data_IF_895339632369
#
_entry.id   IF_895339632369
#
_cell.length_a   1.000
_cell.length_b   1.000
_cell.length_c   1.000
_cell.angle_alpha   90.00
_cell.angle_beta   90.00
_cell.angle_gamma   90.00
#
_symmetry.space_group_name_H-M   'P 1'
#
loop_
_entity.id
_entity.type
_entity.pdbx_description
1 polymer ?
#
# COMPACT_ATOMS: atom_id res chain seq x y z
N UNK A 1 -12.91 12.61 5.39
CA UNK A 1 -11.35 11.83 4.53
C UNK A 1 -11.54 10.67 5.86
N UNK A 2 -12.08 9.25 5.47
CA UNK A 2 -11.30 8.77 6.78
C UNK A 2 -10.12 7.76 6.20
N UNK A 3 -9.92 6.84 7.58
CA UNK A 3 -8.66 6.57 7.39
C UNK A 3 -8.80 4.46 7.26
N UNK A 4 -8.41 4.34 5.98
CA UNK A 4 -8.54 2.43 6.15
C UNK A 4 -7.38 1.82 6.57
N UNK A 5 -7.26 1.15 7.60
CA UNK A 5 -6.06 0.02 8.06
C UNK A 5 -6.87 -1.22 7.46
N UNK A 6 -5.90 -2.06 6.18
CA UNK A 6 -5.74 -3.14 6.11
C UNK A 6 -4.37 -4.12 6.60
N UNK A 7 -4.55 -5.03 6.84
CA UNK A 7 -3.22 -6.42 7.25
C UNK A 7 -3.12 -7.02 6.24
N UNK A 8 -1.88 -6.50 5.84
CA UNK A 8 -1.06 -7.88 4.51
C UNK A 8 -0.04 -8.69 4.69
N UNK A 9 0.64 -9.26 4.20
CA UNK A 9 1.54 -9.47 4.21
C UNK A 9 2.64 -9.78 2.90
N UNK A 10 3.96 -9.65 3.40
CA UNK A 10 5.06 -9.15 2.13
C UNK A 10 4.79 -10.75 1.60
N UNK A 11 4.78 -10.72 0.11
CA UNK A 11 5.45 -12.36 -0.51
C UNK A 11 6.45 -12.16 -1.09
N UNK A 12 7.02 -11.07 -1.78
CA UNK A 12 7.75 -10.86 -2.72
C UNK A 12 8.73 -9.13 -2.81
N UNK A 13 9.60 -9.38 -2.99
CA UNK A 13 10.57 -8.61 -3.09
C UNK A 13 11.45 -8.29 -4.30
N UNK A 14 10.88 -7.29 -5.27
CA UNK A 14 11.00 -6.81 -6.54
C UNK A 14 12.61 -5.65 -6.34
N UNK A 15 13.38 -6.68 -6.85
CA UNK A 15 14.32 -5.51 -6.99
C UNK A 15 15.02 -5.38 -8.78
N UNK A 16 14.23 -3.93 -9.11
CA UNK A 16 14.33 -3.92 -10.88
C UNK A 16 16.02 -2.93 -10.69
N UNK A 17 16.34 -2.66 -11.84
CA UNK A 17 17.77 -1.43 -11.84
C UNK A 17 17.31 -0.20 -11.98
N UNK A 18 15.37 0.17 -11.64
CA UNK A 18 15.11 0.94 -11.71
C UNK A 18 14.30 1.69 -10.63
N UNK A 19 13.87 0.84 -9.82
CA UNK A 19 13.18 0.79 -8.62
C UNK A 19 12.85 -0.77 -7.70
N UNK A 20 13.30 -0.78 -6.60
CA UNK A 20 12.95 -1.72 -5.42
C UNK A 20 11.66 -1.63 -4.87
N UNK A 21 10.96 -2.60 -4.79
CA UNK A 21 9.64 -2.51 -4.62
C UNK A 21 9.15 -4.19 -3.62
N UNK A 22 8.53 -3.37 -2.74
CA UNK A 22 7.35 -5.12 -2.14
C UNK A 22 6.53 -5.28 -2.35
N UNK A 23 5.98 -6.56 -2.79
CA UNK A 23 4.39 -7.16 -3.11
C UNK A 23 4.31 -7.88 -1.99
N UNK A 24 3.00 -6.92 -1.71
CA UNK A 24 2.15 -7.17 -0.31
C UNK A 24 0.66 -7.70 -0.87
N UNK A 25 0.35 -9.07 -0.06
CA UNK A 25 -0.79 -9.76 -0.14
C UNK A 25 -1.97 -8.71 0.68
N UNK A 26 -3.17 -8.31 0.27
CA UNK A 26 -4.30 -8.04 1.09
C UNK A 26 -5.44 -8.88 0.72
N UNK A 27 -5.77 -9.44 1.34
CA UNK A 27 -6.82 -10.43 1.62
C UNK A 27 -6.39 -11.17 -0.17
N UNK A 28 -7.61 -11.13 -1.44
CA UNK A 28 -7.56 -11.36 -2.38
C UNK A 28 -6.71 -10.64 -3.55
N UNK A 29 -6.09 -9.37 -2.98
CA UNK A 29 -5.28 -8.57 -3.87
C UNK A 29 -3.91 -8.13 -3.57
N UNK A 30 -2.91 -8.09 -4.43
CA UNK A 30 -1.86 -7.79 -4.61
C UNK A 30 -1.49 -5.88 -4.96
N UNK A 31 -0.72 -5.63 -4.13
CA UNK A 31 -0.13 -4.38 -3.71
C UNK A 31 1.40 -4.08 -4.09
N UNK A 32 1.56 -3.17 -4.99
CA UNK A 32 3.12 -3.34 -4.81
C UNK A 32 3.36 -1.56 -3.83
N UNK A 33 4.36 -1.44 -3.20
CA UNK A 33 4.79 -0.56 -2.46
C UNK A 33 6.38 -0.40 -2.35
N UNK A 34 6.67 0.75 -2.47
CA UNK A 34 8.59 0.82 -2.47
C UNK A 34 9.42 0.40 -1.34
N UNK A 35 10.11 -0.77 -1.40
CA UNK A 35 10.89 -0.85 0.01
C UNK A 35 11.14 0.29 1.24
N UNK A 36 11.55 1.50 0.77
CA UNK A 36 11.57 2.77 1.36
C UNK A 36 10.28 3.11 2.28
N UNK A 37 9.46 2.13 1.90
CA UNK A 37 8.17 2.92 3.07
C UNK A 37 8.14 1.42 3.77
N UNK A 38 8.96 0.42 3.93
CA UNK A 38 8.99 -0.74 5.09
C UNK A 38 10.20 -0.40 6.09
N UNK A 39 9.88 -1.05 6.88
CA UNK A 39 10.85 -0.72 7.83
C UNK A 39 12.87 -1.83 7.55
N UNK A 40 13.49 -1.47 7.80
CA UNK A 40 14.84 -2.16 7.26
C UNK A 40 14.93 -3.48 7.79
N UNK A 41 13.98 -3.99 8.66
CA UNK A 41 14.15 -5.32 9.32
C UNK A 41 12.86 -6.13 8.65
N UNK A 42 11.78 -5.54 7.79
CA UNK A 42 10.91 -6.25 6.99
C UNK A 42 11.75 -6.99 6.33
N UNK A 43 10.81 -8.38 6.35
CA UNK A 43 10.99 -9.75 5.71
C UNK A 43 9.67 -10.23 5.15
N UNK A 44 9.92 -11.50 4.38
CA UNK A 44 9.50 -12.23 3.70
C UNK A 44 8.27 -12.80 4.19
N UNK A 45 6.87 -12.93 4.34
CA UNK A 45 5.84 -13.55 5.14
C UNK A 45 5.86 -12.69 6.69
N UNK A 46 6.35 -11.79 6.80
CA UNK A 46 5.71 -10.49 7.68
C UNK A 46 4.44 -10.39 7.43
N UNK A 47 3.85 -9.86 8.83
CA UNK A 47 2.39 -9.29 8.50
C UNK A 47 2.57 -8.04 8.74
N UNK A 48 2.10 -7.02 7.75
CA UNK A 48 2.38 -5.52 7.88
C UNK A 48 0.51 -4.66 7.74
N UNK A 49 0.94 -3.20 8.16
CA UNK A 49 -0.66 -2.52 8.37
C UNK A 49 -0.42 -1.95 7.34
N UNK A 50 -0.92 -1.65 6.02
CA UNK A 50 -1.10 -0.35 5.61
C UNK A 50 -2.34 0.32 5.55
N UNK A 51 -1.39 1.63 5.08
CA UNK A 51 -2.60 3.09 5.47
C UNK A 51 -3.01 3.87 4.79
N UNK A 52 -3.98 3.53 4.30
CA UNK A 52 -4.20 3.78 2.36
C UNK A 52 -5.06 5.29 2.49
N UNK A 53 -4.67 6.50 2.18
CA UNK A 53 -5.86 7.43 1.47
C UNK A 53 -6.81 7.19 0.21
N UNK A 54 -7.51 7.11 0.54
CA UNK A 54 -8.35 7.44 -0.88
C UNK A 54 -8.57 8.44 -0.81
N UNK A 55 -8.75 8.93 -2.45
CA UNK A 55 -8.98 10.30 -3.03
C UNK A 55 -10.11 10.01 -3.75
N UNK A 56 -11.71 10.58 -2.95
CA UNK A 56 -13.05 10.06 -4.05
C UNK A 56 -12.87 11.24 -5.31
N UNK A 57 -13.28 10.68 -6.73
CA UNK A 57 -13.46 11.59 -7.67
C UNK A 57 -15.04 11.44 -8.11
N UNK A 58 -15.59 12.42 -8.18
CA UNK A 58 -17.07 12.66 -8.89
C UNK A 58 -16.93 13.07 -10.24
N UNK A 59 -17.11 13.06 -11.27
CA UNK A 59 -16.45 13.01 -12.84
C UNK A 59 -15.10 13.96 -13.58
N UNK A 60 -14.38 13.16 -12.80
CA UNK A 60 -13.15 14.08 -12.66
C UNK A 60 -12.55 15.16 -11.88
N UNK A 61 -13.47 15.28 -10.89
CA UNK A 61 -13.28 16.54 -10.05
C UNK A 61 -13.18 15.62 -8.80
N UNK A 62 -11.96 16.30 -7.74
CA UNK A 62 -12.40 15.47 -6.54
C UNK A 62 -13.43 15.64 -5.52
N UNK A 63 -13.92 14.62 -4.74
CA UNK A 63 -15.41 15.08 -4.29
C UNK A 63 -14.58 15.77 -2.42
N UNK A 64 -14.67 16.83 -2.43
CA UNK A 64 -14.69 17.67 -0.80
C UNK A 64 -15.80 17.17 -0.50
N UNK A 65 -15.43 16.88 0.95
CA UNK A 65 -16.24 16.19 1.98
C UNK A 65 -17.09 18.32 2.26
N UNK A 66 -18.41 18.11 2.58
CA UNK A 66 -18.52 19.16 3.29
C UNK A 66 -18.06 19.50 4.43
N UNK A 67 -17.94 20.75 4.82
CA UNK A 67 -17.42 21.13 5.94
C UNK A 67 -18.66 20.99 7.02
#
# INVERSE_FOLDING_TARGET
MELVVHQGQIVEFVDDSHRRLAKIRIESCMIEVPLETLTDDAHLGDKVLIKATYSIYKNHEPVTSPE
#
